data_IF_590743440036
#
_entry.id   IF_590743440036
#
_cell.length_a   1.000
_cell.length_b   1.000
_cell.length_c   1.000
_cell.angle_alpha   90.00
_cell.angle_beta   90.00
_cell.angle_gamma   90.00
#
_symmetry.space_group_name_H-M   'P 1'
#
loop_
_entity.id
_entity.type
_entity.pdbx_description
1 polymer ?
#
# COMPACT_ATOMS: atom_id res chain seq x y z
N UNK A 1 -8.62 -16.18 4.49
CA UNK A 1 -9.96 -16.53 3.15
C UNK A 1 -11.09 -15.16 3.00
N UNK A 2 -10.38 -14.21 3.89
CA UNK A 2 -11.90 -13.40 4.14
C UNK A 2 -11.94 -11.95 3.43
N UNK A 3 -10.83 -11.54 3.41
CA UNK A 3 -10.78 -10.00 3.14
C UNK A 3 -10.95 -9.32 1.42
N UNK A 4 -10.52 -10.28 0.71
CA UNK A 4 -10.71 -10.69 -0.89
C UNK A 4 -12.42 -10.66 -1.27
N UNK A 5 -13.60 -11.02 -0.78
CA UNK A 5 -14.75 -11.50 -0.19
C UNK A 5 -15.34 -10.40 -0.02
N UNK A 6 -15.39 -9.56 0.93
CA UNK A 6 -15.58 -8.79 1.19
C UNK A 6 -16.07 -7.10 -0.31
N UNK A 7 -15.21 -7.31 -0.60
CA UNK A 7 -15.14 -6.29 -1.54
C UNK A 7 -15.68 -6.50 -2.98
N UNK A 8 -16.08 -8.20 -3.13
CA UNK A 8 -16.30 -8.38 -4.37
C UNK A 8 -17.77 -8.30 -4.68
N UNK A 9 -18.77 -7.87 -3.57
CA UNK A 9 -20.39 -7.83 -3.57
C UNK A 9 -21.04 -6.89 -4.22
N UNK A 10 -20.50 -5.80 -4.09
CA UNK A 10 -21.17 -4.11 -4.88
C UNK A 10 -20.36 -3.22 -5.59
N UNK A 11 -19.41 -4.10 -6.12
CA UNK A 11 -18.65 -2.71 -6.97
C UNK A 11 -19.50 -2.06 -7.99
N UNK A 12 -19.34 -1.08 -8.05
CA UNK A 12 -20.51 -0.33 -9.47
C UNK A 12 -19.55 -0.64 -10.43
N UNK A 13 -20.55 -0.42 -11.56
CA UNK A 13 -20.05 -0.82 -12.89
C UNK A 13 -18.21 0.25 -13.17
N UNK A 14 -18.82 1.17 -12.77
CA UNK A 14 -17.75 2.49 -13.22
C UNK A 14 -16.60 1.97 -12.23
N UNK A 15 -16.65 1.74 -10.87
CA UNK A 15 -15.08 1.35 -9.69
C UNK A 15 -14.78 -0.42 -10.50
N UNK A 16 -15.64 -0.98 -10.99
CA UNK A 16 -15.23 -2.34 -11.65
C UNK A 16 -14.19 -1.72 -13.05
N UNK A 17 -14.80 -0.85 -13.27
CA UNK A 17 -14.04 -0.58 -15.06
C UNK A 17 -12.55 0.52 -14.68
N UNK A 18 -13.27 1.27 -13.47
CA UNK A 18 -11.60 1.61 -12.83
C UNK A 18 -10.66 0.39 -12.43
N UNK A 19 -11.03 -0.31 -11.84
CA UNK A 19 -10.12 -1.68 -11.34
C UNK A 19 -9.63 -2.37 -12.16
N UNK A 20 -10.58 -2.42 -13.36
CA UNK A 20 -10.08 -2.95 -14.72
C UNK A 20 -8.61 -2.68 -15.32
N UNK A 21 -9.27 -1.06 -15.09
CA UNK A 21 -8.02 -0.03 -16.33
C UNK A 21 -6.61 -0.10 -15.28
N UNK A 22 -7.19 0.01 -14.22
CA UNK A 22 -5.71 -0.20 -13.13
C UNK A 22 -4.93 -1.35 -12.95
N UNK A 23 -5.63 -2.57 -12.99
CA UNK A 23 -5.26 -3.83 -13.11
C UNK A 23 -4.60 -3.82 -14.68
N UNK A 24 -4.93 -3.17 -16.09
CA UNK A 24 -4.37 -3.71 -17.10
C UNK A 24 -3.05 -2.43 -16.92
N UNK A 25 -3.32 -1.33 -16.51
CA UNK A 25 -2.17 -0.30 -16.36
C UNK A 25 -0.74 -1.03 -15.28
N UNK A 26 -1.16 -1.93 -14.40
CA UNK A 26 -0.10 -2.71 -13.72
C UNK A 26 0.37 -3.71 -14.46
N UNK A 27 -0.78 -4.35 -15.33
CA UNK A 27 -0.05 -5.29 -16.05
C UNK A 27 1.11 -5.06 -17.34
N UNK A 28 0.60 -4.18 -17.79
CA UNK A 28 1.95 -3.44 -18.75
C UNK A 28 2.57 -2.86 -18.21
N UNK A 29 2.92 -2.28 -16.68
CA UNK A 29 4.05 -2.15 -16.05
C UNK A 29 4.89 -3.89 -16.11
N UNK A 30 4.06 -4.26 -15.05
CA UNK A 30 4.70 -5.70 -14.86
C UNK A 30 5.34 -6.79 -15.73
N UNK A 31 4.37 -6.68 -17.05
CA UNK A 31 4.67 -7.83 -18.06
C UNK A 31 5.79 -7.12 -18.85
N UNK A 32 5.97 -5.44 -19.29
CA UNK A 32 6.99 -5.40 -19.66
C UNK A 32 8.52 -5.22 -19.26
N UNK A 33 8.62 -4.65 -17.90
CA UNK A 33 9.43 -4.40 -16.83
C UNK A 33 10.23 -5.00 -16.28
N UNK A 34 9.48 -5.73 -15.90
CA UNK A 34 10.09 -7.24 -14.41
C UNK A 34 10.26 -8.23 -15.09
N UNK A 35 9.53 -8.41 -16.39
CA UNK A 35 9.52 -9.53 -17.32
C UNK A 35 11.50 -9.52 -17.73
N UNK A 36 11.90 -8.71 -18.02
CA UNK A 36 12.91 -8.02 -18.77
C UNK A 36 13.89 -8.21 -17.69
N UNK A 37 13.73 -7.84 -16.27
CA UNK A 37 14.83 -8.02 -15.06
C UNK A 37 14.55 -10.15 -14.98
N UNK A 38 13.90 -10.19 -14.89
CA UNK A 38 13.47 -12.05 -14.82
C UNK A 38 14.14 -12.67 -15.96
N UNK A 39 13.76 -12.52 -17.08
CA UNK A 39 14.95 -12.90 -18.31
C UNK A 39 16.50 -12.61 -18.33
N UNK A 40 16.60 -11.75 -17.92
CA UNK A 40 17.99 -11.42 -17.86
C UNK A 40 18.65 -11.99 -16.65
N UNK A 41 17.79 -12.26 -15.45
CA UNK A 41 18.81 -13.36 -14.54
C UNK A 41 18.74 -14.64 -14.79
N UNK A 42 17.27 -14.45 -15.27
CA UNK A 42 17.41 -16.40 -15.54
C UNK A 42 18.04 -17.00 -16.79
N UNK A 43 18.72 -16.09 -17.42
CA UNK A 43 18.91 -16.97 -18.83
C UNK A 43 20.42 -16.43 -19.11
N UNK A 44 20.77 -15.44 -18.54
CA UNK A 44 21.94 -14.84 -18.06
C UNK A 44 23.16 -15.89 -17.14
N UNK A 45 24.47 -15.87 -17.55
CA UNK A 45 25.63 -16.14 -16.79
C UNK A 45 25.73 -15.21 -15.62
N UNK A 46 26.38 -15.99 -14.42
CA UNK A 46 26.58 -14.27 -13.55
C UNK A 46 27.73 -14.12 -13.49
N UNK A 47 28.21 -13.13 -14.20
CA UNK A 47 28.55 -12.06 -14.76
C UNK A 47 29.07 -11.04 -14.25
N UNK A 48 29.97 -10.37 -14.85
CA UNK A 48 30.11 -8.27 -14.24
C UNK A 48 29.14 -7.73 -15.20
N UNK A 49 28.99 -8.55 -16.74
CA UNK A 49 27.78 -7.66 -17.68
C UNK A 49 26.66 -7.83 -17.41
N UNK A 50 26.34 -8.80 -16.41
CA UNK A 50 24.89 -8.91 -16.29
C UNK A 50 24.78 -8.07 -14.63
N UNK A 51 25.25 -7.97 -14.11
CA UNK A 51 25.11 -6.78 -13.07
C UNK A 51 25.30 -5.39 -13.33
N UNK A 52 25.76 -4.69 -14.63
CA UNK A 52 25.65 -3.87 -15.12
C UNK A 52 24.39 -3.42 -16.18
N UNK A 53 23.94 -4.74 -16.96
CA UNK A 53 22.90 -4.70 -17.09
C UNK A 53 21.86 -4.98 -16.11
N UNK A 54 21.60 -5.35 -15.46
CA UNK A 54 21.00 -5.28 -14.06
C UNK A 54 20.58 -3.61 -13.91
N UNK A 55 21.96 -3.14 -13.23
CA UNK A 55 21.50 -1.87 -12.80
C UNK A 55 21.07 -0.67 -13.60
N UNK A 56 21.18 -1.14 -14.84
CA UNK A 56 20.41 0.03 -16.00
C UNK A 56 19.05 -0.44 -16.29
N UNK A 57 18.62 -1.87 -16.36
CA UNK A 57 17.33 -2.07 -16.00
C UNK A 57 16.75 -1.62 -14.77
N UNK A 58 17.05 -1.48 -13.21
CA UNK A 58 16.72 -0.98 -12.52
C UNK A 58 16.39 0.77 -12.44
N UNK A 59 17.27 1.63 -12.73
CA UNK A 59 17.16 3.02 -13.27
C UNK A 59 16.30 3.03 -14.03
N UNK A 60 16.30 2.24 -15.59
CA UNK A 60 15.10 2.61 -16.39
C UNK A 60 13.70 2.01 -15.39
N UNK A 61 13.72 1.10 -14.22
CA UNK A 61 12.68 1.07 -13.46
C UNK A 61 11.83 1.99 -12.96
N UNK A 62 12.43 3.44 -12.69
CA UNK A 62 12.70 4.19 -11.78
C UNK A 62 12.60 3.97 -10.46
N UNK A 63 13.74 3.46 -10.18
CA UNK A 63 14.06 2.66 -8.64
C UNK A 63 14.98 3.56 -8.77
N UNK A 64 15.64 4.78 -9.18
CA UNK A 64 17.02 5.62 -8.95
C UNK A 64 17.95 5.13 -8.73
N UNK A 65 19.20 5.88 -9.40
CA UNK A 65 20.81 5.07 -9.35
C UNK A 65 21.05 4.99 -7.98
N UNK A 66 20.88 5.71 -7.58
CA UNK A 66 21.58 5.23 -5.61
C UNK A 66 21.37 3.83 -4.75
N UNK A 67 19.69 3.38 -5.22
CA UNK A 67 19.35 2.70 -4.51
C UNK A 67 19.79 1.00 -5.92
N UNK A 68 20.07 1.61 -7.11
CA UNK A 68 19.96 0.80 -7.93
C UNK A 68 21.14 -0.40 -7.81
N UNK A 69 22.41 0.57 -7.49
CA UNK A 69 23.49 0.47 -7.40
C UNK A 69 24.25 -0.43 -6.33
N UNK A 70 23.13 0.28 -5.07
CA UNK A 70 23.31 -0.31 -3.59
C UNK A 70 22.19 -1.99 -4.01
N UNK A 71 21.55 -2.26 -4.89
CA UNK A 71 21.20 -3.31 -4.58
C UNK A 71 21.77 -4.42 -4.88
N UNK A 72 22.30 -3.92 -6.50
CA UNK A 72 22.94 -4.60 -7.36
C UNK A 72 24.75 -5.05 -6.50
N UNK A 73 25.10 -4.38 -5.72
CA UNK A 73 26.27 -4.59 -4.97
C UNK A 73 25.68 -5.51 -3.76
N UNK A 74 24.71 -5.66 -2.77
CA UNK A 74 24.34 -6.86 -1.95
C UNK A 74 24.12 -7.88 -3.11
N UNK A 75 23.46 -8.04 -4.41
CA UNK A 75 23.92 -8.80 -4.74
C UNK A 75 24.69 -9.67 -5.17
N UNK A 76 25.64 -8.88 -5.60
CA UNK A 76 27.23 -9.30 -5.96
C UNK A 76 27.86 -10.01 -4.67
N UNK A 77 27.55 -9.64 -3.67
CA UNK A 77 28.19 -10.07 -2.25
C UNK A 77 27.66 -11.11 -1.91
N UNK A 78 26.04 -11.55 -1.79
CA UNK A 78 25.78 -12.23 -1.83
C UNK A 78 25.73 -13.65 -2.50
N UNK A 79 25.66 -13.19 -4.18
CA UNK A 79 26.49 -14.15 -5.03
C UNK A 79 27.93 -14.85 -4.35
N UNK A 80 28.63 -14.05 -4.09
CA UNK A 80 30.03 -14.42 -3.68
C UNK A 80 29.62 -15.25 -2.48
N UNK A 81 29.73 -14.74 -1.61
CA UNK A 81 28.78 -15.12 -0.16
C UNK A 81 28.19 -16.37 -0.16
N UNK A 82 27.35 -16.70 -1.17
CA UNK A 82 26.93 -17.79 -0.60
C UNK A 82 26.83 -18.63 -2.10
N UNK A 83 27.67 -18.93 -2.62
CA UNK A 83 27.90 -19.63 -4.00
C UNK A 83 27.18 -19.39 -5.26
N UNK A 84 26.15 -18.90 -5.09
CA UNK A 84 25.55 -18.86 -6.08
C UNK A 84 25.64 -19.19 -7.32
N UNK A 85 25.09 -20.07 -8.36
CA UNK A 85 25.96 -21.02 -9.59
C UNK A 85 24.62 -20.35 -10.95
N UNK A 86 23.33 -20.03 -10.52
CA UNK A 86 22.32 -20.03 -11.72
C UNK A 86 21.67 -18.78 -11.68
N UNK A 87 21.20 -17.81 -12.38
CA UNK A 87 20.11 -16.86 -12.65
C UNK A 87 19.12 -17.11 -11.95
N UNK A 88 18.56 -18.16 -11.15
CA UNK A 88 17.47 -18.21 -10.96
C UNK A 88 17.73 -17.94 -9.32
N UNK A 89 18.78 -18.59 -8.93
CA UNK A 89 19.00 -18.34 -7.46
C UNK A 89 19.37 -16.69 -6.85
N UNK A 90 20.04 -16.27 -8.19
CA UNK A 90 20.59 -14.68 -8.15
C UNK A 90 19.41 -14.39 -8.09
N UNK A 91 18.08 -14.25 -9.10
CA UNK A 91 16.60 -13.80 -8.92
C UNK A 91 16.14 -13.91 -7.77
N UNK A 92 16.22 -14.99 -6.77
CA UNK A 92 15.24 -15.21 -5.63
C UNK A 92 16.03 -14.59 -4.34
N UNK A 93 17.08 -14.20 -4.67
CA UNK A 93 18.46 -13.43 -3.38
C UNK A 93 18.15 -12.10 -3.83
N UNK A 94 18.03 -11.41 -5.31
CA UNK A 94 17.41 -9.96 -5.56
C UNK A 94 16.00 -9.77 -4.94
N UNK A 95 15.40 -10.72 -4.80
CA UNK A 95 14.01 -10.64 -3.89
C UNK A 95 14.18 -10.62 -2.70
N UNK A 96 14.74 -11.62 -2.09
CA UNK A 96 15.06 -11.43 -0.48
C UNK A 96 15.53 -9.83 -0.57
N UNK A 97 16.68 -9.26 -0.93
CA UNK A 97 17.21 -8.05 -0.21
C UNK A 97 16.53 -7.15 -0.91
N UNK A 98 15.29 -6.97 -1.89
CA UNK A 98 14.39 -6.01 -2.33
C UNK A 98 13.33 -6.02 -0.96
N UNK A 99 13.12 -7.22 -0.63
CA UNK A 99 11.79 -7.39 0.43
C UNK A 99 12.32 -6.83 1.48
N UNK A 100 13.65 -7.20 2.21
CA UNK A 100 14.23 -6.72 3.65
C UNK A 100 14.66 -5.51 3.71
N UNK A 101 14.67 -4.63 2.27
CA UNK A 101 14.75 -3.40 2.04
C UNK A 101 13.40 -2.52 1.95
N UNK A 102 12.45 -3.40 1.74
CA UNK A 102 10.86 -2.80 2.15
C UNK A 102 10.39 -3.18 3.16
N UNK A 103 10.71 -3.35 4.29
CA UNK A 103 10.67 -3.95 5.61
C UNK A 103 10.41 -2.61 6.44
N UNK A 104 9.43 -1.72 6.57
CA UNK A 104 9.57 -0.80 7.58
C UNK A 104 10.31 -1.34 9.16
N UNK A 105 11.48 -0.03 8.98
CA UNK A 105 12.70 0.04 9.92
C UNK A 105 11.52 0.64 10.84
N UNK A 106 11.05 1.03 11.28
CA UNK A 106 9.74 1.52 12.33
C UNK A 106 8.36 1.38 11.77
N UNK A 107 7.71 0.14 12.71
CA UNK A 107 6.28 -0.16 12.72
C UNK A 107 5.12 0.89 13.03
N UNK A 108 4.01 1.01 12.33
CA UNK A 108 3.64 2.20 12.75
C UNK A 108 2.93 2.23 14.10
N UNK A 109 3.34 3.27 14.97
CA UNK A 109 2.96 3.28 16.17
C UNK A 109 1.61 3.44 16.70
N UNK A 110 0.89 2.43 17.15
CA UNK A 110 -0.26 2.16 17.29
C UNK A 110 -1.19 2.35 19.41
N UNK A 111 0.04 3.19 19.45
CA UNK A 111 0.02 2.82 21.16
C UNK A 111 -0.78 4.19 22.28
N UNK A 112 -0.70 4.86 20.90
CA UNK A 112 -2.35 5.80 21.46
C UNK A 112 -3.52 5.46 21.86
N UNK A 113 -4.02 6.24 22.96
CA UNK A 113 -5.29 5.81 22.99
C UNK A 113 -6.21 6.99 23.04
N UNK A 114 -6.98 7.08 22.07
CA UNK A 114 -6.94 6.42 20.70
C UNK A 114 -5.81 6.46 19.81
N UNK A 115 -5.45 5.44 19.30
CA UNK A 115 -4.35 5.87 18.05
C UNK A 115 -5.21 6.48 16.99
N UNK A 116 -4.07 7.72 16.49
CA UNK A 116 -4.87 8.49 15.21
C UNK A 116 -4.56 8.02 13.84
N UNK A 117 -4.93 8.01 13.39
CA UNK A 117 -4.24 7.80 11.78
C UNK A 117 -4.88 8.64 10.88
N UNK A 118 -4.13 9.32 10.31
CA UNK A 118 -4.70 10.77 9.23
C UNK A 118 -4.46 10.07 7.39
N UNK A 119 -5.60 10.03 7.42
CA UNK A 119 -4.94 9.94 5.72
C UNK A 119 -5.14 10.84 4.85
N UNK A 120 -4.12 11.32 3.85
CA UNK A 120 -4.42 12.57 3.05
C UNK A 120 -3.64 12.16 1.84
N UNK A 121 -4.16 13.01 0.76
CA UNK A 121 -3.91 12.80 -1.08
C UNK A 121 -4.71 13.51 -1.68
N UNK A 122 -4.48 13.65 -2.66
CA UNK A 122 -5.26 14.42 -3.69
C UNK A 122 -6.98 13.43 -4.02
N UNK A 123 -7.68 14.20 -4.46
CA UNK A 123 -8.68 13.70 -5.04
C UNK A 123 -8.33 12.14 -6.30
N UNK A 124 -9.47 11.54 -6.12
CA UNK A 124 -9.41 10.10 -6.57
C UNK A 124 -8.25 8.75 -6.36
N UNK A 125 -7.39 9.12 -5.43
CA UNK A 125 -5.88 8.55 -5.29
C UNK A 125 -6.44 7.40 -4.13
N UNK A 126 -7.80 7.13 -3.64
CA UNK A 126 -8.43 5.75 -3.20
C UNK A 126 -8.26 6.39 -1.41
N UNK A 127 -8.29 7.70 -0.82
CA UNK A 127 -7.99 7.48 0.83
C UNK A 127 -9.64 7.23 1.10
N UNK A 128 -10.91 7.26 0.46
CA UNK A 128 -12.05 6.51 1.06
C UNK A 128 -11.93 4.86 1.10
N UNK A 129 -11.48 4.80 0.02
CA UNK A 129 -11.48 3.11 0.03
C UNK A 129 -10.20 2.52 1.22
N UNK A 130 -8.84 3.21 1.40
CA UNK A 130 -8.16 3.02 1.97
C UNK A 130 -8.50 3.12 3.53
N UNK A 131 -9.36 4.18 3.87
CA UNK A 131 -9.53 4.12 5.36
C UNK A 131 -10.87 2.84 5.51
N UNK A 132 -11.49 2.65 4.36
CA UNK A 132 -12.36 1.62 4.60
C UNK A 132 -11.81 -0.06 5.03
N UNK A 133 -10.70 0.18 4.48
CA UNK A 133 -9.68 -1.06 4.32
C UNK A 133 -9.13 -0.99 5.57
N UNK A 134 -8.66 -0.44 6.02
CA UNK A 134 -8.16 -0.13 7.40
C UNK A 134 -8.91 -0.22 8.51
N UNK A 135 -9.95 0.62 8.40
CA UNK A 135 -11.18 -0.27 9.30
C UNK A 135 -11.79 -0.80 9.69
N UNK A 136 -11.90 -2.10 8.65
CA UNK A 136 -12.04 -3.61 8.41
C UNK A 136 -11.03 -4.50 8.95
N UNK A 137 -9.68 -4.10 8.44
CA UNK A 137 -8.67 -4.67 9.30
C UNK A 137 -7.96 -4.29 10.56
N UNK A 138 -8.45 -3.25 10.90
CA UNK A 138 -7.99 -3.50 12.61
C UNK A 138 -9.20 -3.64 13.71
N UNK A 139 -10.50 -3.78 12.57
CA UNK A 139 -11.77 -4.49 13.54
C UNK A 139 -11.74 -5.70 13.72
N UNK A 140 -11.46 -6.59 12.56
CA UNK A 140 -10.66 -8.12 12.15
C UNK A 140 -9.82 -8.48 13.73
N UNK A 141 -8.83 -7.46 13.51
CA UNK A 141 -7.58 -7.77 14.83
C UNK A 141 -8.65 -7.41 16.33
N UNK A 142 -9.73 -7.47 16.39
CA UNK A 142 -10.35 -6.96 17.17
C UNK A 142 -10.15 -5.36 18.05
N UNK A 143 -9.86 -4.78 17.11
CA UNK A 143 -9.55 -3.77 18.02
C UNK A 143 -10.91 -2.79 17.82
N UNK A 144 -11.57 -1.52 18.63
CA UNK A 144 -12.51 -1.22 18.80
C UNK A 144 -11.92 0.29 17.84
N UNK A 145 -12.62 0.45 16.41
CA UNK A 145 -12.08 1.64 15.44
C UNK A 145 -13.31 2.57 14.97
N UNK A 146 -13.12 3.54 14.88
CA UNK A 146 -14.23 4.70 14.68
C UNK A 146 -13.48 6.12 13.85
N UNK A 147 -14.26 5.86 12.66
CA UNK A 147 -13.78 6.80 11.66
C UNK A 147 -14.67 8.28 11.99
N UNK A 148 -13.94 9.42 11.17
CA UNK A 148 -14.17 10.94 11.25
C UNK A 148 -14.00 11.20 10.17
N UNK A 149 -15.25 11.83 9.46
CA UNK A 149 -15.33 12.46 7.98
C UNK A 149 -14.66 13.52 8.03
N UNK A 150 -13.84 14.27 7.55
CA UNK A 150 -12.94 15.50 7.84
C UNK A 150 -13.32 16.42 6.79
N UNK A 151 -13.82 15.89 5.15
CA UNK A 151 -14.29 16.12 4.21
C UNK A 151 -15.28 16.85 4.24
N UNK A 152 -15.29 17.86 4.89
CA UNK A 152 -16.72 18.67 5.07
C UNK A 152 -17.35 19.46 3.94
N UNK A 153 -16.26 19.75 2.78
CA UNK A 153 -16.42 20.93 1.33
C UNK A 153 -17.51 19.52 0.60
N UNK A 154 -17.46 17.90 0.71
CA UNK A 154 -17.50 17.37 -0.31
C UNK A 154 -18.47 16.56 0.09
N UNK A 155 -20.16 16.90 0.09
CA UNK A 155 -21.10 16.45 0.42
C UNK A 155 -21.27 14.87 0.38
N UNK A 156 -20.51 14.11 -1.45
CA UNK A 156 -20.61 12.90 -1.77
C UNK A 156 -19.52 12.30 -1.49
N UNK A 157 -18.51 12.67 -0.81
CA UNK A 157 -17.49 12.08 -0.21
C UNK A 157 -17.55 11.74 1.22
N UNK A 158 -18.71 12.19 2.27
CA UNK A 158 -18.75 11.89 3.41
C UNK A 158 -20.33 11.25 3.60
N UNK A 159 -21.14 11.02 2.08
CA UNK A 159 -22.12 10.09 2.02
C UNK A 159 -21.33 8.60 1.90
N UNK A 160 -20.07 8.42 0.71
CA UNK A 160 -19.29 7.68 0.71
C UNK A 160 -18.42 7.20 1.77
N UNK A 161 -18.31 7.73 2.59
CA UNK A 161 -17.48 7.18 4.32
C UNK A 161 -18.96 6.77 4.58
N UNK A 162 -19.67 7.17 4.60
CA UNK A 162 -20.57 6.62 5.75
C UNK A 162 -21.38 5.13 5.08
N UNK A 163 -21.31 4.97 3.94
CA UNK A 163 -21.32 3.72 3.24
C UNK A 163 -20.35 2.41 3.51
N UNK A 164 -19.33 2.97 3.90
CA UNK A 164 -18.03 2.47 3.96
C UNK A 164 -17.87 1.93 5.53
N UNK A 165 -17.91 2.75 6.45
CA UNK A 165 -18.27 2.84 7.91
C UNK A 165 -19.80 1.63 8.45
N UNK A 166 -20.72 1.88 7.80
CA UNK A 166 -21.46 0.83 7.91
C UNK A 166 -21.01 -0.98 7.40
N UNK A 167 -20.72 -0.42 6.48
CA UNK A 167 -20.07 -2.84 5.81
C UNK A 167 -18.65 -2.65 6.50
N UNK A 168 -17.95 -1.74 6.94
CA UNK A 168 -17.11 -1.99 7.91
C UNK A 168 -17.82 -2.58 9.29
N UNK A 169 -19.24 -2.12 9.60
CA UNK A 169 -19.64 -1.89 10.77
C UNK A 169 -18.78 -1.42 12.10
N UNK A 170 -18.52 0.06 11.94
CA UNK A 170 -17.68 0.83 12.16
C UNK A 170 -18.45 2.15 12.53
N UNK A 171 -18.31 2.81 13.63
CA UNK A 171 -19.12 4.58 13.82
C UNK A 171 -18.48 5.15 13.02
N UNK A 172 -18.91 6.66 12.30
CA UNK A 172 -18.77 7.54 12.13
C UNK A 172 -18.90 8.52 12.67
N UNK A 173 -18.30 9.43 13.04
CA UNK A 173 -18.62 10.84 13.31
C UNK A 173 -18.27 11.92 12.45
N UNK A 174 -19.75 12.58 11.42
CA UNK A 174 -19.92 13.42 10.62
C UNK A 174 -20.49 14.74 11.08
N UNK A 175 -20.24 16.12 10.61
CA UNK A 175 -21.36 16.72 10.56
C UNK A 175 -21.33 17.22 9.61
N UNK A 176 -22.51 18.51 9.54
CA UNK A 176 -23.21 19.28 8.22
C UNK A 176 -22.68 19.42 7.33
N UNK A 177 -22.97 19.40 5.88
CA UNK A 177 -22.15 20.25 4.89
C UNK A 177 -21.00 21.52 4.88
N UNK A 178 -20.22 21.91 5.06
CA UNK A 178 -19.26 23.16 5.19
C UNK A 178 -18.88 23.52 6.80
N UNK A 179 -19.43 22.53 7.42
CA UNK A 179 -18.81 22.44 9.24
C UNK A 179 -17.22 22.62 8.95
N UNK A 180 -16.97 23.00 10.32
CA UNK A 180 -15.07 23.08 10.31
C UNK A 180 -14.78 21.63 10.66
N UNK A 181 -13.76 21.28 9.86
CA UNK A 181 -12.98 20.19 9.87
C UNK A 181 -12.30 19.56 11.04
N UNK A 182 -11.55 20.52 11.41
CA UNK A 182 -10.97 20.71 13.07
C UNK A 182 -12.18 20.45 14.22
N UNK A 183 -12.97 20.96 14.33
CA UNK A 183 -13.89 20.62 15.13
C UNK A 183 -14.88 19.35 15.01
N UNK A 184 -15.30 18.84 13.79
CA UNK A 184 -15.50 17.53 13.52
C UNK A 184 -13.88 16.25 13.98
N UNK A 185 -12.26 16.51 13.86
CA UNK A 185 -11.81 15.88 13.91
C UNK A 185 -11.71 15.81 15.68
N UNK A 186 -11.56 16.71 15.84
CA UNK A 186 -11.56 17.17 17.81
C UNK A 186 -13.23 16.28 18.33
N UNK A 187 -13.94 16.16 17.67
CA UNK A 187 -15.37 15.62 18.26
C UNK A 187 -15.12 14.11 18.25
N UNK A 188 -14.79 13.98 17.53
CA UNK A 188 -14.70 12.50 17.08
C UNK A 188 -13.11 11.57 17.74
N UNK A 189 -11.87 12.57 18.00
CA UNK A 189 -10.75 12.18 19.10
C UNK A 189 -11.86 11.91 20.86
N UNK A 190 -12.30 13.52 20.77
CA UNK A 190 -12.72 13.36 22.32
C UNK A 190 -13.88 11.88 22.46
N UNK A 191 -14.88 12.14 21.58
CA UNK A 191 -15.62 11.01 21.73
C UNK A 191 -14.94 9.25 22.06
N UNK A 192 -13.88 9.40 20.98
CA UNK A 192 -13.37 8.32 21.09
C UNK A 192 -12.33 7.69 21.89
N UNK A 193 -11.73 8.68 23.12
CA UNK A 193 -11.19 8.63 24.32
C UNK A 193 -12.10 8.58 25.24
N UNK A 194 -13.21 9.16 25.44
CA UNK A 194 -14.37 8.87 26.58
C UNK A 194 -15.11 7.23 26.70
N UNK A 195 -14.82 6.98 24.79
CA UNK A 195 -15.48 5.75 24.50
C UNK A 195 -14.71 4.27 24.99
N UNK A 196 -13.84 4.40 25.39
CA UNK A 196 -12.32 4.03 25.26
C UNK A 196 -12.01 2.93 23.54
N UNK A 197 -11.94 3.67 22.62
CA UNK A 197 -11.81 3.46 21.17
C UNK A 197 -9.94 3.23 21.35
N UNK A 198 -9.86 2.39 20.55
CA UNK A 198 -8.23 1.53 20.58
C UNK A 198 -7.59 3.18 19.64
#
# INVERSE_FOLDING_TARGET
>A
MGFFNFFKRDISEQEFQEQQKMKYGLEKTRTGFFQNIVNTLTHAQIDDDLYDTLEEQLILADVGPMCAVRLVDELRDAVAEKHLKTGQEALDELREIICRELTPRYPMDLGGKPAVILVIGVNGVGKTTTIAKLAHLYKDKGKRVMLAAGDTFRAAASEQLELWADRAGVPLVQAGQGADPAAVIFDAVKSATAKGYD
#
